data_IF_660042389684
#
_entry.id   IF_660042389684
#
_cell.length_a   1.000
_cell.length_b   1.000
_cell.length_c   1.000
_cell.angle_alpha   90.00
_cell.angle_beta   90.00
_cell.angle_gamma   90.00
#
_symmetry.space_group_name_H-M   'P 1'
#
loop_
_entity.id
_entity.type
_entity.pdbx_description
1 polymer ?
#
# COMPACT_ATOMS: atom_id res chain seq x y z
N UNK A 1 19.41 -6.92 -23.44
CA UNK A 1 17.86 -5.82 -22.74
C UNK A 1 18.14 -5.23 -22.72
N UNK A 2 16.70 -4.48 -23.93
CA UNK A 2 16.79 -2.88 -24.11
C UNK A 2 16.14 -2.45 -23.54
N UNK A 3 17.09 -1.58 -22.54
CA UNK A 3 16.69 -0.51 -21.59
C UNK A 3 15.87 0.09 -22.17
N UNK A 4 14.78 0.27 -22.37
CA UNK A 4 13.97 1.97 -22.72
C UNK A 4 14.25 2.40 -21.64
N UNK A 5 14.43 3.65 -22.52
CA UNK A 5 14.77 4.75 -21.24
C UNK A 5 13.64 5.21 -20.52
N UNK A 6 13.78 5.01 -19.08
CA UNK A 6 12.46 5.76 -18.25
C UNK A 6 12.26 6.76 -18.20
N UNK A 7 13.17 7.63 -19.14
CA UNK A 7 12.72 9.29 -19.30
C UNK A 7 11.73 9.36 -20.09
N UNK A 8 11.65 8.33 -21.21
CA UNK A 8 10.51 8.76 -22.01
C UNK A 8 9.23 7.99 -22.12
N UNK A 9 9.34 6.84 -21.12
CA UNK A 9 7.94 6.02 -20.72
C UNK A 9 7.35 6.93 -20.07
N UNK A 10 7.79 7.85 -19.18
CA UNK A 10 6.99 8.31 -18.13
C UNK A 10 5.84 9.75 -18.77
N UNK A 11 6.41 10.34 -19.35
CA UNK A 11 5.81 11.14 -20.10
C UNK A 11 4.96 10.57 -21.29
N UNK A 12 5.13 9.59 -22.01
CA UNK A 12 3.71 9.51 -23.13
C UNK A 12 2.73 8.27 -22.13
N UNK A 13 3.34 7.79 -21.19
CA UNK A 13 2.38 7.20 -20.31
C UNK A 13 1.30 7.99 -19.57
N UNK A 14 1.84 9.42 -19.19
CA UNK A 14 0.82 10.75 -18.71
C UNK A 14 0.02 11.26 -19.86
N UNK A 15 0.81 11.44 -21.12
CA UNK A 15 -0.32 11.72 -21.94
C UNK A 15 -1.21 10.91 -22.53
N UNK A 16 -0.63 9.62 -22.61
CA UNK A 16 -1.60 8.59 -22.81
C UNK A 16 -3.34 8.49 -22.19
N UNK A 17 -2.77 8.66 -20.46
CA UNK A 17 -3.90 8.67 -19.74
C UNK A 17 -4.43 9.91 -19.74
N UNK A 18 -3.87 11.47 -20.04
CA UNK A 18 -4.53 12.46 -20.41
C UNK A 18 -6.08 11.96 -21.30
N UNK A 19 -5.57 11.65 -22.39
CA UNK A 19 -5.88 11.80 -23.59
C UNK A 19 -7.44 10.48 -23.72
N UNK A 20 -6.82 9.43 -22.97
CA UNK A 20 -8.46 8.65 -22.37
C UNK A 20 -9.01 9.29 -21.46
N UNK A 21 -8.91 9.70 -20.59
CA UNK A 21 -9.61 10.38 -19.90
C UNK A 21 -10.66 11.84 -20.47
N UNK A 22 -10.08 12.61 -21.31
CA UNK A 22 -10.50 13.77 -22.15
C UNK A 22 -11.63 12.69 -23.11
N UNK A 23 -11.18 11.42 -23.46
CA UNK A 23 -12.22 10.48 -24.22
C UNK A 23 -13.62 10.20 -23.60
N UNK A 24 -13.25 10.10 -22.07
CA UNK A 24 -14.42 9.39 -21.58
C UNK A 24 -15.68 10.45 -21.25
N UNK A 25 -14.74 11.36 -20.76
CA UNK A 25 -16.12 12.65 -20.29
C UNK A 25 -16.08 13.53 -21.24
N UNK A 26 -15.60 13.67 -22.14
CA UNK A 26 -15.36 14.79 -23.16
C UNK A 26 -15.12 16.18 -22.13
N UNK A 27 -14.50 16.42 -21.23
CA UNK A 27 -14.72 17.53 -20.51
C UNK A 27 -13.40 18.03 -20.39
N UNK A 28 -12.45 19.35 -20.21
CA UNK A 28 -10.83 19.75 -19.73
C UNK A 28 -11.09 19.51 -18.47
N UNK A 29 -12.25 19.81 -17.78
CA UNK A 29 -12.35 19.10 -16.29
C UNK A 29 -11.32 18.26 -15.57
N UNK A 30 -12.00 16.91 -16.10
CA UNK A 30 -11.31 15.89 -15.63
C UNK A 30 -10.35 15.43 -16.09
N UNK A 31 -9.19 16.30 -17.20
CA UNK A 31 -8.16 16.53 -17.61
C UNK A 31 -6.62 17.22 -16.56
N UNK A 32 -7.69 18.04 -15.90
CA UNK A 32 -6.70 19.38 -14.78
C UNK A 32 -6.77 18.05 -13.71
N UNK A 33 -7.83 17.31 -13.01
CA UNK A 33 -7.98 16.52 -12.27
C UNK A 33 -6.60 15.55 -12.26
N UNK A 34 -7.16 14.78 -13.32
CA UNK A 34 -5.35 14.24 -13.57
C UNK A 34 -4.27 15.04 -13.62
N UNK A 35 -4.25 15.95 -13.70
CA UNK A 35 -2.60 16.66 -13.84
C UNK A 35 -2.47 16.83 -12.63
N UNK A 36 -3.98 17.57 -11.87
CA UNK A 36 -3.62 17.51 -10.17
C UNK A 36 -2.66 16.41 -9.87
N UNK A 37 -3.59 15.68 -9.77
CA UNK A 37 -3.31 13.73 -9.12
C UNK A 37 -1.79 13.31 -9.31
N UNK A 38 -1.64 13.79 -10.57
CA UNK A 38 0.00 13.79 -11.57
C UNK A 38 1.20 14.33 -10.60
N UNK A 39 0.73 15.49 -10.26
CA UNK A 39 1.54 16.57 -9.54
C UNK A 39 1.76 16.36 -7.78
N UNK A 40 0.13 15.92 -7.54
CA UNK A 40 0.28 15.50 -5.84
C UNK A 40 1.06 13.95 -5.66
N UNK A 41 0.71 13.07 -6.84
CA UNK A 41 1.96 11.78 -6.67
C UNK A 41 3.10 12.31 -7.10
N UNK A 42 3.56 12.93 -7.79
CA UNK A 42 5.22 13.53 -8.32
C UNK A 42 5.57 14.22 -6.89
N UNK A 43 4.70 14.84 -5.85
CA UNK A 43 5.40 15.84 -4.72
C UNK A 43 5.46 13.95 -4.20
N UNK A 44 4.45 13.04 -3.58
CA UNK A 44 4.32 12.19 -2.69
C UNK A 44 5.66 11.76 -3.15
N UNK A 45 6.32 11.02 -4.21
CA UNK A 45 7.34 10.38 -4.89
C UNK A 45 9.11 11.39 -3.84
N UNK A 46 8.33 12.47 -3.73
CA UNK A 46 9.76 13.83 -3.01
C UNK A 46 9.55 13.53 -1.62
N UNK A 47 8.39 12.72 -1.22
CA UNK A 47 8.24 13.14 -0.02
C UNK A 47 8.73 11.70 0.53
N UNK A 48 9.27 10.60 -0.27
CA UNK A 48 9.71 9.23 -0.07
C UNK A 48 8.35 8.08 0.27
N UNK A 49 7.32 8.92 0.13
CA UNK A 49 6.07 8.04 0.16
C UNK A 49 5.51 7.06 -0.56
N UNK A 50 5.98 5.68 -0.37
CA UNK A 50 5.50 4.92 -1.14
C UNK A 50 3.76 5.13 -2.15
N UNK A 51 3.82 5.24 -3.16
CA UNK A 51 2.20 5.35 -3.91
C UNK A 51 1.68 4.13 -3.83
N UNK A 52 2.25 3.03 -3.70
CA UNK A 52 1.95 1.39 -3.58
C UNK A 52 0.70 1.29 -2.54
N UNK A 53 1.18 1.51 -1.12
CA UNK A 53 0.17 1.40 -0.13
C UNK A 53 -0.97 2.12 0.02
N UNK A 54 -1.18 3.45 -0.87
CA UNK A 54 -1.88 4.67 -0.88
C UNK A 54 -3.24 4.02 -1.98
N UNK A 55 -3.03 3.40 -3.10
CA UNK A 55 -3.25 2.15 -3.99
C UNK A 55 -3.92 1.45 -3.33
N UNK A 56 -3.22 0.53 -2.78
CA UNK A 56 -3.76 -0.61 -2.18
C UNK A 56 -5.15 0.03 -1.17
N UNK A 57 -4.85 0.77 -0.23
CA UNK A 57 -6.07 1.44 0.35
C UNK A 57 -7.17 1.93 -0.07
N UNK A 58 -7.15 2.36 -1.35
CA UNK A 58 -7.87 3.18 -2.06
C UNK A 58 -8.78 2.29 -2.85
N UNK A 59 -8.15 1.06 -3.27
CA UNK A 59 -8.88 -0.18 -4.00
C UNK A 59 -9.63 -1.24 -3.13
N UNK A 60 -8.81 -1.25 -2.02
CA UNK A 60 -9.44 -2.26 -0.78
C UNK A 60 -10.44 -1.75 0.33
N UNK A 61 -10.57 -0.49 0.26
CA UNK A 61 -11.34 0.31 0.79
C UNK A 61 -12.58 0.12 0.84
N UNK A 62 -13.15 0.50 -0.72
CA UNK A 62 -14.83 0.07 -0.75
C UNK A 62 -15.26 -1.28 -0.95
N UNK A 63 -13.98 -2.11 -1.48
CA UNK A 63 -14.18 -3.55 -0.88
C UNK A 63 -14.70 -4.55 0.38
N UNK A 64 -13.74 -3.52 1.46
CA UNK A 64 -13.85 -4.14 2.16
C UNK A 64 -14.88 -3.48 3.14
N UNK A 65 -15.39 -2.49 2.86
CA UNK A 65 -16.65 -1.55 3.38
C UNK A 65 -18.04 -2.10 2.73
N UNK A 66 -17.93 -2.73 1.55
CA UNK A 66 -18.80 -3.16 0.60
C UNK A 66 -19.23 -4.65 1.30
N UNK A 67 -17.96 -5.80 1.59
CA UNK A 67 -18.30 -6.68 2.25
C UNK A 67 -18.25 -6.43 3.98
N UNK A 68 -18.09 -5.65 4.35
CA UNK A 68 -18.37 -5.42 5.85
C UNK A 68 -20.05 -5.31 5.72
N UNK A 69 -20.63 -4.54 4.71
CA UNK A 69 -22.02 -4.01 4.61
C UNK A 69 -22.71 -5.36 4.83
N UNK A 70 -22.65 -5.92 3.50
CA UNK A 70 -23.09 -7.53 3.39
C UNK A 70 -23.16 -7.99 4.19
N UNK A 71 -21.96 -8.59 4.77
CA UNK A 71 -22.17 -9.41 5.83
C UNK A 71 -22.91 -8.85 6.93
N UNK A 72 -22.98 -7.65 7.39
CA UNK A 72 -24.05 -7.34 8.30
C UNK A 72 -25.64 -7.28 7.91
N UNK A 73 -25.96 -6.96 6.63
CA UNK A 73 -27.06 -7.05 6.02
C UNK A 73 -27.11 -8.50 5.70
N UNK A 74 -26.44 -9.76 5.49
CA UNK A 74 -27.12 -11.39 5.63
C UNK A 74 -26.93 -11.84 7.48
N UNK A 75 -26.78 -10.88 8.48
CA UNK A 75 -26.60 -10.87 10.07
C UNK A 75 -27.84 -9.97 10.49
N UNK A 76 -28.60 -9.27 9.59
CA UNK A 76 -29.63 -8.98 10.19
C UNK A 76 -29.38 -8.11 10.97
N UNK A 77 -28.23 -7.17 11.27
CA UNK A 77 -28.15 -6.42 11.81
C UNK A 77 -27.32 -6.65 13.71
N UNK A 78 -27.14 -8.12 13.59
CA UNK A 78 -26.74 -8.65 14.59
C UNK A 78 -25.31 -8.94 15.10
N UNK A 79 -24.52 -8.13 15.86
CA UNK A 79 -23.07 -8.43 15.72
C UNK A 79 -22.80 -9.65 16.23
N UNK A 80 -23.83 -10.64 17.06
CA UNK A 80 -23.71 -12.06 17.71
C UNK A 80 -23.68 -13.15 16.55
N UNK A 81 -23.58 -12.79 14.91
CA UNK A 81 -22.66 -13.36 14.67
C UNK A 81 -21.71 -14.05 14.35
N UNK A 82 -20.47 -12.91 14.46
CA UNK A 82 -19.42 -13.28 15.02
C UNK A 82 -19.00 -14.68 15.78
N UNK A 83 -19.63 -14.38 16.75
CA UNK A 83 -19.15 -15.67 17.70
C UNK A 83 -19.98 -16.94 17.46
N UNK A 84 -21.55 -16.29 16.61
CA UNK A 84 -22.28 -17.98 16.43
C UNK A 84 -21.93 -18.49 15.49
N UNK A 85 -21.17 -18.17 14.46
CA UNK A 85 -20.76 -18.50 12.88
C UNK A 85 -19.22 -19.16 13.17
N UNK A 86 -18.95 -20.47 13.59
CA UNK A 86 -18.13 -20.79 13.75
C UNK A 86 -16.25 -20.78 12.68
N UNK A 87 -17.22 -20.65 11.57
CA UNK A 87 -16.19 -20.37 10.21
C UNK A 87 -15.51 -18.40 10.59
N UNK A 88 -16.26 -17.65 11.00
CA UNK A 88 -16.17 -16.07 11.14
C UNK A 88 -15.22 -16.01 12.51
N UNK A 89 -15.87 -16.82 13.31
CA UNK A 89 -15.13 -16.89 14.76
C UNK A 89 -13.57 -17.16 15.03
N UNK A 90 -13.23 -18.06 13.63
CA UNK A 90 -11.88 -18.79 13.64
C UNK A 90 -11.07 -17.94 12.84
N UNK A 91 -11.85 -17.13 11.83
CA UNK A 91 -10.90 -16.20 11.43
C UNK A 91 -10.83 -14.57 12.07
N UNK A 92 -11.50 -14.26 12.65
CA UNK A 92 -11.42 -13.56 13.97
C UNK A 92 -10.42 -13.69 14.75
N UNK A 93 -10.53 -15.27 15.53
CA UNK A 93 -9.47 -15.75 16.51
C UNK A 93 -8.19 -15.56 15.46
N UNK A 94 -7.86 -15.93 14.74
CA UNK A 94 -6.44 -15.94 13.76
C UNK A 94 -6.19 -14.35 13.80
N UNK A 95 -6.81 -13.64 12.81
CA UNK A 95 -6.84 -12.63 13.10
C UNK A 95 -6.31 -11.34 14.15
N UNK A 96 -6.97 -11.75 15.31
CA UNK A 96 -6.37 -10.92 16.59
C UNK A 96 -5.07 -11.96 16.95
N UNK A 97 -5.40 -13.06 16.76
CA UNK A 97 -3.56 -13.68 17.48
C UNK A 97 -2.35 -13.15 16.46
N UNK A 98 -2.60 -13.42 15.30
CA UNK A 98 -1.91 -12.83 14.22
C UNK A 98 -1.47 -11.12 14.49
N UNK A 99 -2.22 -10.19 14.65
CA UNK A 99 -2.00 -8.69 14.99
C UNK A 99 -1.38 -8.77 16.57
N UNK A 100 -1.61 -9.63 17.55
CA UNK A 100 -1.20 -9.40 18.92
C UNK A 100 -0.08 -10.57 18.79
N UNK A 101 0.40 -10.79 17.75
CA UNK A 101 2.17 -11.91 17.60
C UNK A 101 2.94 -10.85 16.57
N UNK A 102 2.15 -9.95 15.47
CA UNK A 102 3.17 -8.96 15.23
C UNK A 102 3.10 -7.75 15.91
N UNK A 103 2.23 -7.03 16.64
CA UNK A 103 2.06 -6.28 17.83
C UNK A 103 3.55 -6.17 18.94
N UNK A 104 3.84 -7.80 19.19
CA UNK A 104 3.84 -8.41 20.55
C UNK A 104 5.99 -8.23 20.05
N UNK A 105 5.99 -8.63 18.57
CA UNK A 105 7.06 -9.05 17.52
C UNK A 105 7.62 -7.17 17.31
N UNK A 106 7.11 -6.59 16.39
CA UNK A 106 7.43 -5.38 16.57
C UNK A 106 7.91 -4.64 18.10
N UNK A 107 7.26 -4.96 18.87
CA UNK A 107 7.51 -4.63 20.26
C UNK A 107 8.91 -4.92 20.56
N UNK A 108 9.06 -5.93 20.40
CA UNK A 108 10.35 -6.67 20.78
C UNK A 108 11.45 -6.31 19.78
N UNK A 109 11.09 -5.56 18.00
CA UNK A 109 12.13 -5.90 17.46
C UNK A 109 12.70 -4.00 17.34
N UNK A 110 11.94 -3.28 18.02
CA UNK A 110 12.23 -1.87 18.39
C UNK A 110 13.70 -2.39 19.37
N UNK A 111 14.40 -3.82 19.33
CA UNK A 111 15.40 -3.92 20.28
C UNK A 111 16.27 -4.60 18.80
N UNK A 112 16.43 -4.95 17.65
CA UNK A 112 16.69 -5.54 17.01
C UNK A 112 17.22 -4.82 15.38
N UNK A 113 16.94 -3.85 15.44
CA UNK A 113 17.58 -2.48 14.30
C UNK A 113 19.53 -2.77 14.48
N UNK A 114 19.09 -2.89 15.68
CA UNK A 114 20.89 -2.49 15.96
C UNK A 114 22.00 -3.73 15.75
N UNK A 115 21.32 -4.63 15.33
CA UNK A 115 22.04 -5.77 14.75
C UNK A 115 22.38 -5.40 13.04
N UNK A 116 22.02 -5.06 12.23
CA UNK A 116 21.93 -5.04 10.97
C UNK A 116 23.07 -3.53 10.62
N UNK A 117 22.70 -2.63 11.56
CA UNK A 117 23.68 -1.47 11.80
C UNK A 117 24.81 -1.90 11.84
N UNK A 118 25.14 -2.98 12.63
CA UNK A 118 26.71 -3.30 13.70
C UNK A 118 27.19 -4.22 12.33
N UNK A 119 26.40 -5.19 11.55
CA UNK A 119 26.89 -5.97 10.38
C UNK A 119 27.51 -5.03 9.21
N UNK A 120 26.89 -3.97 9.01
CA UNK A 120 27.33 -3.18 7.96
C UNK A 120 28.39 -2.27 8.61
N UNK A 121 28.58 -1.74 9.32
CA UNK A 121 29.72 -1.04 10.31
C UNK A 121 31.23 -1.92 9.99
N UNK A 122 30.69 -3.67 10.26
CA UNK A 122 32.38 -4.44 10.30
C UNK A 122 32.69 -4.79 9.12
N UNK A 123 31.50 -5.13 7.90
CA UNK A 123 32.10 -5.07 6.67
C UNK A 123 32.41 -4.26 6.27
N UNK A 124 32.35 -3.03 6.30
CA UNK A 124 33.31 -1.49 5.65
C UNK A 124 34.58 -1.45 6.14
N UNK A 125 34.27 -1.97 7.50
CA UNK A 125 35.91 -1.85 8.26
C UNK A 125 36.99 -2.38 7.45
N UNK A 126 36.42 -4.17 7.17
CA UNK A 126 37.18 -5.28 6.61
C UNK A 126 37.83 -4.70 5.06
N UNK A 127 36.83 -4.01 4.19
CA UNK A 127 37.16 -3.68 2.98
C UNK A 127 38.28 -2.60 3.03
N UNK A 128 38.51 -1.44 4.24
CA UNK A 128 39.09 -0.59 3.43
C UNK A 128 40.87 -0.87 4.67
N UNK A 129 40.78 -2.14 5.13
CA UNK A 129 42.05 -2.92 5.06
C UNK A 129 42.91 -3.90 4.24
N UNK A 130 41.90 -4.15 3.35
CA UNK A 130 42.78 -4.79 2.29
C UNK A 130 42.88 -3.65 0.82
N UNK A 131 42.51 -2.39 0.60
CA UNK A 131 42.85 -1.93 -0.52
C UNK A 131 43.58 -0.81 -0.06
#
# INVERSE_FOLDING_TARGET
MLQVPYRYLFPSAMFFIAVGVFTTQNSLFHVWEVLAFGIIGALLMVLNFSVAPIMLGFVLGPMMEENFRRALLLSRGDMSIFIQRPISATFVAISACLLAAVTWGAWRKKRGTSLLEKVEAETEGATAAAV
#
